data_IF_182321544609
#
_entry.id   IF_182321544609
#
_cell.length_a   1.000
_cell.length_b   1.000
_cell.length_c   1.000
_cell.angle_alpha   90.00
_cell.angle_beta   90.00
_cell.angle_gamma   90.00
#
_symmetry.space_group_name_H-M   'P 1'
#
loop_
_entity.id
_entity.type
_entity.pdbx_description
1 polymer ?
#
# COMPACT_ATOMS: atom_id res chain seq x y z
N UNK A 1 -20.95 3.31 17.43
CA UNK A 1 -21.13 2.42 18.02
C UNK A 1 -19.93 1.68 18.04
N UNK A 2 -18.84 1.44 18.73
CA UNK A 2 -17.82 0.60 18.85
C UNK A 2 -18.54 -1.34 19.69
N UNK A 3 -18.74 -2.01 18.27
CA UNK A 3 -18.86 -3.03 17.88
C UNK A 3 -17.97 -4.14 18.93
N UNK A 4 -16.39 -3.65 18.22
CA UNK A 4 -15.33 -4.84 18.64
C UNK A 4 -14.38 -4.26 19.58
N UNK A 5 -14.74 -3.00 20.27
CA UNK A 5 -14.09 -2.27 21.29
C UNK A 5 -12.45 -1.93 20.33
N UNK A 6 -12.19 -1.60 18.78
CA UNK A 6 -10.88 -1.78 18.29
C UNK A 6 -10.89 -0.18 17.83
N UNK A 7 -12.04 0.85 17.69
CA UNK A 7 -11.96 2.07 16.81
C UNK A 7 -11.70 1.80 15.38
N UNK A 8 -12.56 0.78 14.92
CA UNK A 8 -12.59 0.56 13.81
C UNK A 8 -13.76 1.56 13.08
N UNK A 9 -13.29 2.26 11.52
CA UNK A 9 -14.36 2.72 10.75
C UNK A 9 -15.50 1.94 10.32
N UNK A 10 -15.43 0.36 10.36
CA UNK A 10 -16.46 -0.37 9.93
C UNK A 10 -16.63 -1.57 10.56
N UNK A 11 -16.90 -1.30 11.66
CA UNK A 11 -16.74 -2.38 12.93
C UNK A 11 -18.03 -4.09 12.73
N UNK A 12 -19.08 -3.23 11.84
CA UNK A 12 -20.03 -4.56 11.14
C UNK A 12 -19.21 -5.22 9.63
N UNK A 13 -18.46 -4.54 9.30
CA UNK A 13 -17.76 -5.07 7.41
C UNK A 13 -16.56 -4.55 7.62
N UNK A 14 -15.32 -5.63 8.15
CA UNK A 14 -13.71 -4.68 8.65
C UNK A 14 -13.67 -4.70 7.07
N UNK A 15 -13.72 -5.09 6.20
CA UNK A 15 -12.81 -4.77 4.72
C UNK A 15 -13.69 -3.54 4.07
N UNK A 16 -14.73 -2.75 4.51
CA UNK A 16 -15.32 -1.77 3.75
C UNK A 16 -14.28 -0.78 4.14
N UNK A 17 -13.02 -0.58 4.72
CA UNK A 17 -12.39 0.47 5.20
C UNK A 17 -11.42 0.78 3.70
N UNK A 18 -11.20 -0.77 3.03
CA UNK A 18 -10.22 -0.03 1.59
C UNK A 18 -11.48 0.13 0.68
N UNK A 19 -12.58 0.00 0.37
CA UNK A 19 -13.10 0.40 -0.13
C UNK A 19 -13.41 2.16 -0.02
N UNK A 20 -13.49 2.57 1.11
CA UNK A 20 -13.31 4.12 1.59
C UNK A 20 -12.35 4.79 1.01
N UNK A 21 -10.99 4.22 0.82
CA UNK A 21 -9.97 4.34 0.20
C UNK A 21 -10.24 4.68 -1.21
N UNK A 22 -10.58 3.62 -1.92
CA UNK A 22 -10.26 3.52 -3.36
C UNK A 22 -11.55 4.76 -4.03
N UNK A 23 -12.71 4.88 -2.91
CA UNK A 23 -13.51 5.99 -3.21
C UNK A 23 -12.67 7.29 -3.31
N UNK A 24 -12.22 7.70 -2.03
CA UNK A 24 -11.26 8.55 -2.16
C UNK A 24 -10.02 8.82 -3.27
N UNK A 25 -9.57 7.32 -3.65
CA UNK A 25 -8.30 7.52 -4.59
C UNK A 25 -9.43 7.95 -6.31
N UNK A 26 -10.95 7.47 -6.43
CA UNK A 26 -11.41 7.44 -7.77
C UNK A 26 -11.44 9.57 -7.49
N UNK A 27 -11.99 9.66 -6.59
CA UNK A 27 -12.36 11.27 -6.48
C UNK A 27 -11.29 11.88 -6.98
N UNK A 28 -10.40 11.62 -6.10
CA UNK A 28 -8.46 12.67 -6.70
C UNK A 28 -8.38 12.25 -7.97
N UNK A 29 -8.01 11.29 -8.75
CA UNK A 29 -8.21 10.69 -9.98
C UNK A 29 -9.20 11.60 -11.00
N UNK A 30 -10.60 12.07 -10.53
CA UNK A 30 -11.73 12.66 -11.73
C UNK A 30 -11.27 14.24 -11.56
N UNK A 31 -10.69 14.76 -10.27
CA UNK A 31 -10.53 15.99 -9.75
C UNK A 31 -9.21 16.53 -10.64
N UNK A 32 -7.98 15.57 -10.19
CA UNK A 32 -6.97 16.02 -10.33
C UNK A 32 -5.28 15.13 -10.57
N UNK A 33 -5.71 14.37 -10.35
CA UNK A 33 -4.60 13.21 -10.88
C UNK A 33 -4.62 12.60 -12.46
N UNK A 34 -5.60 13.21 -12.80
CA UNK A 34 -5.74 12.43 -14.66
C UNK A 34 -5.06 13.65 -15.44
N UNK A 35 -4.84 14.51 -14.51
CA UNK A 35 -4.61 16.22 -15.38
C UNK A 35 -2.95 16.33 -15.41
N UNK A 36 -2.45 15.41 -14.31
CA UNK A 36 -1.12 15.11 -14.10
C UNK A 36 -0.11 14.96 -15.65
N UNK A 37 1.16 15.82 -15.45
CA UNK A 37 1.76 15.22 -16.23
C UNK A 37 2.44 14.01 -16.01
N UNK A 38 3.19 13.07 -16.92
CA UNK A 38 3.74 11.69 -16.52
C UNK A 38 5.03 12.18 -15.49
N UNK A 39 5.60 13.71 -15.54
CA UNK A 39 6.77 13.33 -14.72
C UNK A 39 6.41 13.86 -13.28
N UNK A 40 5.09 14.66 -13.60
CA UNK A 40 4.71 15.22 -12.32
C UNK A 40 3.76 13.70 -11.19
N UNK A 41 3.52 13.31 -11.88
CA UNK A 41 3.25 11.87 -11.46
C UNK A 41 4.04 11.02 -11.14
N UNK A 42 5.22 10.04 -11.99
CA UNK A 42 6.44 10.23 -11.21
C UNK A 42 6.70 11.01 -9.54
N UNK A 43 6.25 11.62 -9.69
CA UNK A 43 7.22 13.09 -8.24
C UNK A 43 5.90 12.46 -7.27
N UNK A 44 4.65 12.77 -7.63
CA UNK A 44 3.97 11.85 -6.88
C UNK A 44 4.23 10.21 -5.95
N UNK A 45 4.03 9.40 -6.87
CA UNK A 45 4.83 8.26 -6.77
C UNK A 45 5.63 7.79 -5.77
N UNK A 46 6.67 8.88 -6.29
CA UNK A 46 8.54 8.47 -5.41
C UNK A 46 7.79 9.28 -4.09
N UNK A 47 7.41 10.63 -3.93
CA UNK A 47 6.85 10.64 -2.73
C UNK A 47 6.06 10.43 -1.55
N UNK A 48 5.44 9.50 -2.07
CA UNK A 48 4.55 8.87 -1.30
C UNK A 48 5.19 7.78 -1.12
N UNK A 49 5.71 7.12 -1.84
CA UNK A 49 6.27 5.84 -1.58
C UNK A 49 7.62 6.16 -0.41
N UNK A 50 8.26 6.80 -0.53
CA UNK A 50 8.91 7.59 0.24
C UNK A 50 8.10 7.66 1.69
N UNK A 51 7.34 8.34 1.45
CA UNK A 51 6.57 8.93 2.62
C UNK A 51 5.98 7.55 3.33
N UNK A 52 5.86 6.39 2.62
CA UNK A 52 5.03 5.08 3.08
C UNK A 52 6.05 3.86 3.58
N UNK A 53 7.31 4.57 2.89
CA UNK A 53 8.62 3.62 3.42
C UNK A 53 9.14 4.39 4.84
N UNK A 54 9.33 5.26 4.95
CA UNK A 54 9.41 6.01 6.00
C UNK A 54 8.55 5.87 7.35
N UNK A 55 7.10 5.57 6.95
CA UNK A 55 6.05 5.87 7.97
C UNK A 55 6.46 4.44 8.27
N UNK A 56 6.56 3.25 7.45
CA UNK A 56 6.50 1.63 7.83
C UNK A 56 8.02 1.48 8.90
N UNK A 57 8.88 1.87 8.24
CA UNK A 57 10.05 1.86 9.05
C UNK A 57 10.48 2.55 10.76
N UNK A 58 9.39 3.32 10.89
CA UNK A 58 9.51 4.32 11.70
C UNK A 58 8.71 4.12 13.01
N UNK A 59 7.81 2.91 13.06
CA UNK A 59 6.78 1.82 13.78
C UNK A 59 6.00 2.72 14.42
N UNK A 60 5.63 4.38 13.68
CA UNK A 60 4.32 4.44 13.62
C UNK A 60 2.96 4.30 14.04
N UNK A 61 3.27 2.40 13.06
CA UNK A 61 2.04 1.99 13.16
C UNK A 61 2.23 1.21 14.74
N UNK A 62 2.91 1.03 15.48
CA UNK A 62 2.98 0.58 16.72
C UNK A 62 3.69 -0.92 16.15
N UNK A 63 3.86 -1.65 15.20
CA UNK A 63 4.45 -3.04 14.69
C UNK A 63 5.15 -3.22 13.74
N UNK A 64 5.37 -1.48 13.30
CA UNK A 64 6.97 -1.89 11.78
C UNK A 64 5.91 -2.61 10.78
N UNK A 65 4.92 -2.12 10.50
CA UNK A 65 3.59 -2.92 9.00
C UNK A 65 2.68 -1.92 8.21
N UNK A 66 2.71 -2.24 6.99
CA UNK A 66 1.65 -1.31 6.77
C UNK A 66 0.46 -2.12 6.79
N UNK A 67 -0.24 -2.74 7.46
CA UNK A 67 -1.50 -2.80 8.09
C UNK A 67 -2.27 -1.82 8.61
N UNK A 68 -2.17 -0.74 7.87
CA UNK A 68 -3.24 0.54 8.51
C UNK A 68 -4.13 1.02 7.77
N UNK A 69 -4.88 2.23 8.06
CA UNK A 69 -6.14 2.65 7.41
C UNK A 69 -7.43 2.22 7.66
N UNK A 70 -7.40 1.19 8.52
CA UNK A 70 -8.44 0.96 9.16
C UNK A 70 -9.40 1.17 10.47
N UNK A 71 -8.49 2.26 10.99
CA UNK A 71 -9.44 3.28 11.88
C UNK A 71 -8.99 4.43 12.00
N UNK A 72 -9.79 5.82 12.65
CA UNK A 72 -9.28 6.83 12.08
C UNK A 72 -8.52 7.41 13.38
N UNK A 73 -8.11 6.41 14.56
CA UNK A 73 -7.33 6.97 15.63
C UNK A 73 -5.83 7.02 15.06
N UNK A 74 -5.08 7.75 16.13
CA UNK A 74 -3.61 8.11 15.57
C UNK A 74 -3.06 8.39 14.49
N UNK A 75 -2.11 7.50 14.18
CA UNK A 75 -1.47 7.84 12.69
C UNK A 75 -1.88 6.98 11.14
N UNK A 76 -3.16 5.94 11.66
CA UNK A 76 -3.51 5.14 11.47
C UNK A 76 -3.82 5.40 9.98
N UNK A 77 -4.95 6.77 9.96
CA UNK A 77 -5.69 7.67 8.62
C UNK A 77 -4.35 8.08 7.82
N UNK A 78 -3.83 8.73 8.44
CA UNK A 78 -1.80 8.27 7.35
C UNK A 78 -1.20 7.97 7.14
N UNK A 79 -1.06 6.78 7.35
CA UNK A 79 -1.08 5.56 7.20
C UNK A 79 -1.61 4.91 5.61
N UNK A 80 -2.89 5.06 5.70
CA UNK A 80 -3.72 4.46 4.52
C UNK A 80 -3.25 5.40 3.64
N UNK A 81 -3.88 6.85 3.61
CA UNK A 81 -3.69 7.72 2.82
C UNK A 81 -2.36 7.24 1.83
N UNK A 82 -1.32 6.89 3.09
CA UNK A 82 -0.14 6.83 2.07
C UNK A 82 -0.03 6.20 1.06
N UNK A 83 -0.66 5.04 1.78
CA UNK A 83 -0.56 3.32 0.84
C UNK A 83 -1.55 4.02 -0.52
N UNK A 84 -2.47 4.24 -0.38
CA UNK A 84 -3.80 4.68 -1.65
C UNK A 84 -3.04 5.57 -2.19
N UNK A 85 -2.27 6.91 -2.37
CA UNK A 85 -1.60 7.68 -2.35
C UNK A 85 -0.24 7.18 -3.69
N UNK A 86 0.31 6.20 -3.32
CA UNK A 86 1.43 5.68 -3.74
C UNK A 86 0.90 3.87 -4.20
N UNK A 87 -0.32 3.47 -4.23
CA UNK A 87 -0.50 2.58 -4.89
C UNK A 87 -1.29 3.10 -6.15
N UNK A 88 -2.30 3.84 -5.97
CA UNK A 88 -2.79 4.03 -7.19
C UNK A 88 -2.45 5.31 -7.92
N UNK A 89 -1.43 6.16 -7.50
CA UNK A 89 -0.37 6.46 -8.42
C UNK A 89 0.49 5.93 -9.01
N UNK A 90 0.78 5.02 -8.25
CA UNK A 90 1.81 4.19 -9.33
C UNK A 90 1.12 3.17 -10.14
N UNK A 91 0.16 2.41 -10.22
CA UNK A 91 -0.31 1.79 -11.25
C UNK A 91 -1.08 2.77 -12.51
N UNK A 92 -0.74 4.17 -12.27
CA UNK A 92 -1.40 4.93 -13.02
C UNK A 92 -0.17 5.66 -13.69
N UNK A 93 0.66 5.48 -13.58
CA UNK A 93 2.16 5.59 -13.77
C UNK A 93 2.68 4.85 -14.68
N UNK A 94 2.16 3.39 -14.25
CA UNK A 94 2.80 1.75 -14.63
C UNK A 94 2.26 2.10 -16.31
N UNK A 95 0.84 2.18 -16.23
CA UNK A 95 -0.23 2.06 -17.32
C UNK A 95 -0.23 3.22 -18.38
N UNK A 96 0.56 4.03 -17.63
CA UNK A 96 1.30 4.98 -19.06
C UNK A 96 3.06 4.73 -19.32
N UNK A 97 3.72 4.08 -18.74
CA UNK A 97 4.96 4.05 -19.09
C UNK A 97 5.36 2.60 -19.46
N UNK A 98 4.48 1.53 -19.34
CA UNK A 98 4.87 0.75 -19.27
C UNK A 98 4.31 -0.22 -20.50
N UNK A 99 4.23 -1.22 -21.03
CA UNK A 99 3.76 -1.80 -22.32
C UNK A 99 3.68 -3.47 -21.82
N UNK A 100 2.63 -3.80 -21.72
CA UNK A 100 2.35 -5.05 -21.34
C UNK A 100 2.87 -6.04 -22.41
N UNK A 101 4.07 -7.48 -21.38
CA UNK A 101 4.64 -8.12 -22.25
C UNK A 101 3.74 -9.35 -21.66
N UNK A 102 3.91 -10.18 -22.94
CA UNK A 102 3.75 -11.86 -22.92
C UNK A 102 4.66 -12.69 -22.05
N UNK A 103 4.27 -13.28 -20.85
CA UNK A 103 5.63 -14.19 -20.19
C UNK A 103 4.61 -15.27 -20.02
N UNK A 104 5.04 -16.84 -20.92
CA UNK A 104 4.52 -17.54 -20.67
C UNK A 104 4.74 -18.23 -19.06
N UNK A 105 3.37 -19.01 -18.75
CA UNK A 105 3.43 -19.09 -17.04
C UNK A 105 3.12 -17.87 -15.97
N UNK A 106 3.07 -16.83 -16.48
CA UNK A 106 2.85 -15.96 -15.74
C UNK A 106 2.07 -15.98 -14.14
N UNK A 107 0.73 -16.64 -14.65
CA UNK A 107 -0.27 -16.63 -13.50
C UNK A 107 0.43 -17.32 -12.44
N UNK A 108 1.28 -18.55 -12.70
CA UNK A 108 2.35 -19.88 -11.84
C UNK A 108 3.43 -19.07 -11.00
N UNK A 109 4.10 -18.13 -12.02
CA UNK A 109 5.30 -17.75 -11.50
C UNK A 109 4.70 -16.54 -10.33
N UNK A 110 3.90 -15.76 -11.00
CA UNK A 110 3.29 -14.88 -9.87
C UNK A 110 2.98 -15.11 -8.53
N UNK A 111 1.94 -16.45 -8.51
CA UNK A 111 1.21 -17.17 -8.04
C UNK A 111 2.38 -17.33 -6.56
N UNK A 112 3.49 -18.51 -7.42
CA UNK A 112 4.28 -18.94 -6.23
C UNK A 112 5.49 -17.99 -5.72
N UNK A 113 5.54 -16.89 -6.10
CA UNK A 113 6.26 -15.53 -5.66
C UNK A 113 5.72 -14.99 -4.89
N UNK A 114 3.96 -14.74 -4.82
CA UNK A 114 3.41 -14.15 -3.81
C UNK A 114 3.16 -15.15 -2.50
N UNK A 115 2.87 -16.30 -2.88
CA UNK A 115 2.57 -17.44 -1.75
C UNK A 115 3.83 -17.11 -1.07
N UNK A 116 5.33 -17.72 -1.23
CA UNK A 116 6.18 -16.86 -0.67
C UNK A 116 6.40 -16.40 -0.10
N UNK A 117 6.49 -14.84 -0.40
CA UNK A 117 6.51 -13.52 -0.03
C UNK A 117 5.68 -13.75 1.28
N UNK A 118 4.26 -13.71 1.48
CA UNK A 118 3.05 -14.28 1.93
C UNK A 118 3.53 -15.22 3.19
N UNK A 119 4.44 -16.39 3.15
CA UNK A 119 4.89 -16.98 3.95
C UNK A 119 5.58 -16.73 5.07
N UNK A 120 6.72 -15.72 4.90
CA UNK A 120 7.67 -14.85 5.28
C UNK A 120 6.90 -14.84 7.09
N UNK A 121 7.39 -15.26 8.08
CA UNK A 121 7.06 -14.94 9.22
C UNK A 121 7.41 -13.55 9.41
N UNK A 122 6.55 -13.03 10.65
CA UNK A 122 6.62 -11.60 11.10
C UNK A 122 7.77 -11.73 12.16
N UNK A 123 8.47 -10.71 12.57
CA UNK A 123 9.20 -10.53 13.62
C UNK A 123 8.79 -9.88 14.51
N UNK A 124 8.26 -10.71 15.92
CA UNK A 124 7.32 -10.51 16.77
C UNK A 124 8.22 -9.23 17.88
N UNK A 125 9.33 -9.31 17.95
CA UNK A 125 10.11 -8.69 19.08
C UNK A 125 9.83 -6.86 18.77
N UNK A 126 9.28 -5.79 19.59
CA UNK A 126 8.96 -4.59 19.35
C UNK A 126 10.48 -3.68 18.77
N UNK A 127 11.67 -4.32 19.53
CA UNK A 127 12.95 -3.57 19.29
C UNK A 127 13.25 -3.92 17.88
N UNK A 128 12.79 -5.02 16.72
CA UNK A 128 13.20 -5.54 15.85
C UNK A 128 12.12 -5.11 14.58
N UNK A 129 10.96 -4.25 15.12
CA UNK A 129 9.63 -4.36 14.04
C UNK A 129 10.41 -3.30 12.78
N UNK A 130 11.34 -2.63 13.15
CA UNK A 130 11.76 -2.11 11.59
C UNK A 130 12.07 -3.17 10.55
N UNK A 131 12.81 -4.42 10.83
CA UNK A 131 12.99 -5.36 9.82
C UNK A 131 11.87 -5.40 9.20
N UNK A 132 10.24 -5.24 10.28
CA UNK A 132 9.35 -6.09 9.26
C UNK A 132 8.86 -4.50 8.24
N UNK A 133 9.18 -3.19 8.68
CA UNK A 133 8.84 -1.98 8.02
C UNK A 133 9.27 -1.99 6.45
N UNK A 134 10.92 -2.77 6.67
CA UNK A 134 12.05 -2.12 5.54
C UNK A 134 10.84 -3.70 4.94
N UNK A 135 10.75 -5.10 4.88
CA UNK A 135 10.16 -6.14 4.20
C UNK A 135 8.83 -5.69 3.80
N UNK A 136 8.14 -5.04 4.38
CA UNK A 136 6.72 -4.76 3.66
C UNK A 136 6.82 -3.38 2.52
N UNK A 137 7.68 -2.75 2.72
CA UNK A 137 8.33 -1.47 2.51
C UNK A 137 8.54 -1.96 0.94
N UNK A 138 9.58 -2.96 0.91
CA UNK A 138 10.28 -3.60 -0.05
C UNK A 138 9.29 -4.35 -1.06
N UNK A 139 8.47 -5.23 -0.38
CA UNK A 139 6.82 -5.87 -0.78
C UNK A 139 5.87 -5.10 -1.70
N UNK A 140 5.86 -4.14 -1.09
CA UNK A 140 4.74 -2.82 -1.76
C UNK A 140 5.18 -1.89 -2.60
N UNK A 141 6.54 -1.70 -2.45
CA UNK A 141 7.28 -0.46 -3.46
C UNK A 141 7.84 -0.74 -4.54
N UNK A 142 8.64 -2.42 -4.53
CA UNK A 142 9.46 -3.11 -5.48
C UNK A 142 8.70 -4.10 -6.40
N UNK A 143 8.51 -4.48 -5.36
CA UNK A 143 7.90 -6.69 -5.90
C UNK A 143 6.87 -6.83 -5.94
N UNK A 144 5.95 -5.91 -5.72
CA UNK A 144 4.02 -5.86 -5.93
C UNK A 144 4.17 -4.83 -7.17
N UNK A 145 4.69 -4.12 -7.92
CA UNK A 145 4.27 -3.31 -9.00
C UNK A 145 5.33 -4.27 -9.85
N UNK A 146 6.63 -5.03 -9.64
CA UNK A 146 7.24 -5.67 -10.68
C UNK A 146 6.33 -6.95 -11.53
N UNK A 147 5.20 -7.71 -10.06
CA UNK A 147 4.93 -8.91 -10.20
C UNK A 147 3.37 -8.76 -11.41
N UNK A 148 2.92 -7.33 -11.16
CA UNK A 148 1.66 -6.57 -12.08
C UNK A 148 2.24 -5.98 -13.82
N UNK A 149 3.66 -5.88 -13.87
CA UNK A 149 4.36 -5.41 -14.94
C UNK A 149 4.31 -6.54 -15.65
#
# INVERSE_FOLDING_TARGET
VEVRGNGEMYPLNGPSWSLFFEYIGNILYALFIRRLSTKSLALLVSLSGIGLAAFAISGLSGYGHLGVGWTLLDYNLIGGFLRLMFSFSAGLLMSRVFKPVKIRGAFWICSLVIAVLLSVPYVGNKEFSWINGIYDSVCAILLFPLLVY
#
